data_IF_525087120722
#
_entry.id   IF_525087120722
#
_cell.length_a   1.000
_cell.length_b   1.000
_cell.length_c   1.000
_cell.angle_alpha   90.00
_cell.angle_beta   90.00
_cell.angle_gamma   90.00
#
_symmetry.space_group_name_H-M   'P 1'
#
loop_
_entity.id
_entity.type
_entity.pdbx_description
1 polymer ?
#
# COMPACT_ATOMS: atom_id res chain seq x y z
N UNK A 1 17.35 11.04 -19.47
CA UNK A 1 17.91 10.91 -17.92
C UNK A 1 17.17 9.39 -17.34
N UNK A 2 17.60 8.31 -16.91
CA UNK A 2 17.00 7.77 -16.19
C UNK A 2 16.20 8.24 -14.67
N UNK A 3 15.30 7.98 -14.37
CA UNK A 3 14.70 8.43 -12.97
C UNK A 3 15.14 8.21 -11.95
N UNK A 4 16.19 7.12 -11.91
CA UNK A 4 16.78 6.80 -10.48
C UNK A 4 17.96 8.10 -10.33
N UNK A 5 18.82 9.05 -11.46
CA UNK A 5 19.22 9.72 -11.21
C UNK A 5 18.93 11.00 -10.55
N UNK A 6 17.55 11.22 -10.56
CA UNK A 6 16.53 12.48 -10.24
C UNK A 6 16.43 12.07 -9.49
N UNK A 7 15.64 10.68 -8.98
CA UNK A 7 15.40 10.38 -7.28
C UNK A 7 16.80 10.53 -6.68
N UNK A 8 18.22 10.29 -7.03
CA UNK A 8 19.35 10.53 -6.20
C UNK A 8 19.72 11.89 -6.33
N UNK A 9 19.43 13.12 -7.38
CA UNK A 9 19.58 14.70 -7.13
C UNK A 9 18.77 14.82 -6.07
N UNK A 10 16.91 14.67 -6.13
CA UNK A 10 16.47 15.23 -5.04
C UNK A 10 16.46 14.55 -3.46
N UNK A 11 16.89 13.60 -3.89
CA UNK A 11 17.11 13.20 -2.19
C UNK A 11 18.78 13.64 -1.69
N UNK A 12 19.26 13.92 -2.47
CA UNK A 12 20.74 14.88 -1.67
C UNK A 12 20.00 16.00 -1.08
N UNK A 13 19.33 16.59 -2.35
CA UNK A 13 18.67 18.26 -1.83
C UNK A 13 18.12 18.13 -0.55
N UNK A 14 16.89 17.50 -0.53
CA UNK A 14 16.21 17.35 0.70
C UNK A 14 17.41 16.41 1.98
N UNK A 15 18.13 15.73 2.05
CA UNK A 15 19.10 15.44 3.02
C UNK A 15 19.39 16.75 3.62
N UNK A 16 20.38 17.80 2.76
CA UNK A 16 21.01 18.80 3.29
C UNK A 16 20.24 19.83 3.49
N UNK A 17 19.18 19.93 3.22
CA UNK A 17 17.90 20.81 3.35
C UNK A 17 17.32 20.76 4.97
N UNK A 18 17.03 19.32 5.01
CA UNK A 18 16.24 18.90 5.92
C UNK A 18 16.75 19.57 7.32
N UNK A 19 15.88 20.20 8.32
CA UNK A 19 15.75 20.64 9.72
C UNK A 19 14.85 19.68 10.92
N UNK A 20 14.53 18.44 10.08
CA UNK A 20 13.28 17.82 10.75
C UNK A 20 13.52 17.08 11.89
N UNK A 21 12.39 16.72 13.08
CA UNK A 21 12.66 15.96 14.22
C UNK A 21 13.08 15.19 14.54
N UNK A 22 13.33 14.42 15.19
CA UNK A 22 13.81 12.98 15.84
C UNK A 22 12.56 12.81 16.19
N UNK A 23 11.72 11.74 15.43
CA UNK A 23 9.82 11.42 15.93
C UNK A 23 10.49 9.64 16.49
N UNK A 24 9.35 9.31 17.96
CA UNK A 24 9.17 8.14 17.91
C UNK A 24 8.65 6.67 16.87
N UNK A 25 9.56 5.61 17.35
CA UNK A 25 8.75 4.60 15.93
C UNK A 25 7.38 4.36 16.47
N UNK A 26 6.90 4.75 17.65
CA UNK A 26 4.96 4.60 18.11
C UNK A 26 4.68 5.73 17.42
N UNK A 27 3.19 5.39 16.65
CA UNK A 27 2.59 6.49 16.67
C UNK A 27 2.00 7.34 17.40
N UNK A 28 1.93 8.43 17.19
CA UNK A 28 1.44 9.44 18.46
C UNK A 28 0.02 9.38 18.19
N UNK A 29 -0.97 9.08 17.69
CA UNK A 29 -2.20 9.12 17.70
C UNK A 29 -2.51 7.40 17.57
N UNK A 30 -1.89 6.60 17.91
CA UNK A 30 -1.79 4.63 18.13
C UNK A 30 -2.92 4.10 17.06
N UNK A 31 -2.66 4.67 15.81
CA UNK A 31 -3.04 4.32 14.70
C UNK A 31 -2.59 3.62 14.05
N UNK A 32 -3.30 2.38 13.66
CA UNK A 32 -2.56 2.01 11.58
C UNK A 32 -3.97 2.13 11.07
N UNK A 33 -3.28 2.26 9.72
CA UNK A 33 -3.99 2.17 8.78
C UNK A 33 -3.59 1.73 7.68
N UNK A 34 -5.28 0.62 6.88
CA UNK A 34 -4.61 -0.24 5.84
C UNK A 34 -5.16 0.28 4.81
N UNK A 35 -4.55 1.12 3.38
CA UNK A 35 -5.38 1.88 2.48
C UNK A 35 -4.11 1.30 1.08
N UNK A 36 -4.84 1.50 -0.18
CA UNK A 36 -4.47 0.82 -1.18
C UNK A 36 -3.25 1.41 -1.78
N UNK A 37 -2.19 1.23 -2.40
CA UNK A 37 -1.08 1.72 -3.08
C UNK A 37 -1.25 2.87 -3.99
N UNK A 38 -2.81 3.04 -4.50
CA UNK A 38 -2.78 3.93 -5.48
C UNK A 38 -2.00 5.29 -4.93
N UNK A 39 -1.38 5.92 -6.97
CA UNK A 39 -0.48 6.83 -6.68
C UNK A 39 -1.47 8.55 -6.34
N UNK A 40 -2.21 7.99 -6.81
CA UNK A 40 -3.37 9.83 -6.54
C UNK A 40 -3.02 9.90 -4.91
N UNK A 41 -3.12 8.44 -4.48
CA UNK A 41 -2.99 8.88 -2.42
C UNK A 41 -2.11 9.14 -1.72
N UNK A 42 -0.99 9.47 -2.35
CA UNK A 42 0.50 10.14 -1.86
C UNK A 42 0.46 11.58 -1.91
N UNK A 43 0.91 11.67 -0.89
CA UNK A 43 0.72 13.23 -0.29
C UNK A 43 -0.97 14.05 -0.62
N UNK A 44 -2.14 12.72 -0.91
CA UNK A 44 -2.80 13.30 -0.42
C UNK A 44 -4.09 13.00 0.96
N UNK A 45 -4.03 11.46 1.15
CA UNK A 45 -4.57 10.58 2.07
C UNK A 45 -4.30 11.06 3.69
N UNK A 46 -3.29 11.78 4.01
CA UNK A 46 -2.68 12.12 5.25
C UNK A 46 -3.24 13.67 5.29
N UNK A 47 -3.15 14.83 4.64
CA UNK A 47 -3.61 16.09 4.64
C UNK A 47 -5.16 15.68 4.81
N UNK A 48 -5.88 14.92 3.97
CA UNK A 48 -7.23 14.90 3.91
C UNK A 48 -7.93 14.23 5.78
N UNK A 49 -7.09 13.66 6.05
CA UNK A 49 -7.30 12.88 7.72
C UNK A 49 -6.53 13.52 8.76
N UNK A 50 -6.03 14.54 8.32
CA UNK A 50 -5.70 15.72 9.07
C UNK A 50 -4.25 14.73 10.07
N UNK A 51 -3.56 14.01 9.45
CA UNK A 51 -2.63 13.46 9.97
C UNK A 51 -1.25 13.81 8.96
N UNK A 52 0.15 13.80 9.98
CA UNK A 52 1.03 13.84 9.56
C UNK A 52 2.48 13.12 9.81
N UNK A 53 3.93 13.15 9.44
CA UNK A 53 4.75 12.67 9.99
C UNK A 53 4.70 11.95 10.79
N UNK A 54 4.83 10.82 11.46
CA UNK A 54 4.86 10.38 12.63
C UNK A 54 3.58 9.95 13.57
N UNK A 55 2.44 10.15 13.25
CA UNK A 55 0.98 10.24 13.85
C UNK A 55 0.49 8.50 13.88
N UNK A 56 0.74 8.41 12.45
CA UNK A 56 0.21 6.44 12.17
C UNK A 56 0.88 5.48 11.65
N UNK A 57 0.76 4.51 11.73
CA UNK A 57 1.03 3.55 10.93
C UNK A 57 0.54 3.05 9.50
N UNK A 58 0.88 3.51 8.43
CA UNK A 58 0.13 3.27 7.41
C UNK A 58 0.71 1.81 6.67
N UNK A 59 -0.23 1.71 6.30
CA UNK A 59 -0.03 0.16 4.96
C UNK A 59 -0.48 0.25 3.93
N UNK A 60 0.23 -0.44 2.81
CA UNK A 60 0.02 -0.05 1.77
C UNK A 60 -0.01 -1.44 0.67
N UNK A 61 -1.33 -1.71 0.04
CA UNK A 61 -0.76 -2.73 -0.63
C UNK A 61 -2.21 -2.62 -2.22
N UNK A 62 -1.79 -3.51 -2.51
CA UNK A 62 -3.03 -3.46 -3.81
C UNK A 62 -4.30 -3.69 -3.80
N UNK A 63 -5.49 -2.46 -3.47
CA UNK A 63 -6.50 -2.78 -2.84
C UNK A 63 -6.69 -2.74 -1.66
N UNK A 64 -6.20 -1.89 -0.89
CA UNK A 64 -6.78 -2.07 0.52
C UNK A 64 -7.00 -3.12 1.12
N UNK A 65 -6.72 -4.74 0.94
CA UNK A 65 -7.20 -6.26 0.99
C UNK A 65 -6.13 -6.61 1.86
N UNK A 66 -6.91 -7.66 2.13
CA UNK A 66 -5.80 -8.85 3.43
C UNK A 66 -5.85 -9.72 2.75
N UNK A 67 -5.60 -10.39 1.41
CA UNK A 67 -5.02 -11.08 0.60
C UNK A 67 -3.64 -11.73 1.17
N UNK A 68 -3.73 -12.81 1.55
CA UNK A 68 -2.00 -13.27 2.03
C UNK A 68 -1.78 -12.85 3.61
N UNK A 69 -1.03 -13.19 3.71
CA UNK A 69 -0.39 -13.07 5.46
C UNK A 69 0.19 -11.50 5.69
N UNK A 70 0.60 -10.95 5.08
CA UNK A 70 1.68 -9.66 4.87
C UNK A 70 1.29 -8.40 5.65
N UNK A 71 -0.60 -8.36 5.04
CA UNK A 71 -1.20 -7.26 5.77
C UNK A 71 -1.44 -7.38 6.95
N UNK A 72 -2.10 -8.31 6.67
CA UNK A 72 -2.47 -8.90 8.81
C UNK A 72 -1.13 -9.03 9.63
N UNK A 73 0.00 -9.36 9.03
CA UNK A 73 0.90 -9.44 10.04
C UNK A 73 1.59 -8.08 10.29
N UNK A 74 1.72 -6.79 9.00
CA UNK A 74 1.86 -5.64 9.03
C UNK A 74 0.93 -5.34 10.43
N UNK A 75 -0.07 -5.31 10.47
CA UNK A 75 -1.25 -4.77 11.59
C UNK A 75 -1.15 -5.09 12.80
N UNK A 76 -0.63 -6.75 12.93
CA UNK A 76 -0.53 -7.31 14.01
C UNK A 76 0.70 -6.92 14.81
N UNK A 77 1.73 -6.27 14.05
CA UNK A 77 3.03 -5.59 14.68
C UNK A 77 2.32 -4.12 15.02
N UNK A 78 1.84 -3.41 14.56
CA UNK A 78 1.58 -2.46 14.61
C UNK A 78 0.52 -2.44 16.22
N UNK A 79 0.18 -3.04 16.25
CA UNK A 79 -1.25 -3.15 17.38
C UNK A 79 -0.06 -3.85 18.15
N UNK A 80 0.27 -4.81 18.44
CA UNK A 80 1.18 -6.08 19.51
C UNK A 80 2.51 -5.48 19.65
N UNK A 81 3.09 -4.60 18.90
CA UNK A 81 4.93 -4.43 18.94
C UNK A 81 4.81 -2.65 18.96
N UNK A 82 4.00 -2.20 18.48
CA UNK A 82 4.78 -0.48 17.56
C UNK A 82 3.07 0.33 18.62
N UNK A 83 2.47 -0.15 19.13
CA UNK A 83 1.82 0.93 20.02
C UNK A 83 0.16 1.40 19.25
N UNK A 84 -0.15 0.87 17.93
CA UNK A 84 -1.12 1.36 18.15
C UNK A 84 -2.98 0.68 18.63
N UNK A 85 -3.65 1.35 18.62
CA UNK A 85 -4.55 0.86 19.65
C UNK A 85 -5.91 1.20 18.55
N UNK A 86 -6.02 1.75 17.92
CA UNK A 86 -6.69 1.92 16.37
C UNK A 86 -6.36 1.43 14.99
N UNK A 87 -7.11 0.90 14.12
CA UNK A 87 -7.06 0.24 12.66
C UNK A 87 -8.08 1.26 11.95
N UNK A 88 -7.90 1.84 11.16
CA UNK A 88 -8.85 2.13 10.08
C UNK A 88 -8.26 1.67 8.46
N UNK A 89 -9.30 0.69 7.96
CA UNK A 89 -9.51 0.31 6.71
C UNK A 89 -10.34 1.17 5.94
N UNK A 90 -9.11 2.24 4.79
CA UNK A 90 -9.83 2.91 3.88
C UNK A 90 -9.21 2.28 2.42
N UNK A 91 -11.00 2.62 1.66
CA UNK A 91 -10.38 2.38 0.36
C UNK A 91 -10.55 3.64 -0.41
N UNK A 92 -11.08 3.54 -1.58
CA UNK A 92 -11.16 4.85 -2.80
C UNK A 92 -11.51 4.31 -4.03
N UNK A 93 -12.51 5.52 -4.55
CA UNK A 93 -13.00 5.11 -5.96
C UNK A 93 -12.09 5.23 -6.90
N UNK A 94 -12.80 4.03 -7.83
CA UNK A 94 -12.05 4.00 -9.36
C UNK A 94 -10.52 3.41 -8.76
N UNK A 95 -10.51 2.19 -7.45
CA UNK A 95 -9.31 1.46 -7.10
C UNK A 95 -9.14 0.83 -8.80
N UNK A 96 -8.40 0.63 -9.02
CA UNK A 96 -7.55 -0.30 -10.46
C UNK A 96 -7.67 -1.66 -10.10
N UNK A 97 -7.92 -2.38 -8.49
CA UNK A 97 -8.41 -4.00 -8.35
C UNK A 97 -9.95 -3.65 -7.93
N UNK A 98 -10.80 -2.93 -8.64
CA UNK A 98 -11.97 -3.18 -8.86
C UNK A 98 -12.30 -3.66 -9.97
N UNK A 99 -13.16 -4.62 -9.62
CA UNK A 99 -13.41 -5.34 -11.35
C UNK A 99 -12.32 -6.39 -12.27
N UNK A 100 -10.90 -6.69 -11.58
CA UNK A 100 -9.71 -7.01 -11.71
C UNK A 100 -10.05 -8.28 -12.27
N UNK A 101 -9.65 -8.47 -13.76
CA UNK A 101 -9.72 -9.84 -14.28
C UNK A 101 -8.29 -10.48 -14.61
N UNK A 102 -8.91 -11.64 -13.78
CA UNK A 102 -7.20 -12.35 -13.36
C UNK A 102 -7.01 -13.21 -15.08
N UNK A 103 -7.78 -13.02 -16.12
CA UNK A 103 -7.31 -13.61 -17.05
C UNK A 103 -6.90 -12.51 -18.04
N UNK A 104 -6.80 -11.21 -17.81
CA UNK A 104 -6.13 -10.12 -18.31
C UNK A 104 -4.54 -10.50 -17.78
N UNK A 105 -4.18 -10.44 -16.40
CA UNK A 105 -3.11 -10.23 -15.86
C UNK A 105 -2.70 -11.40 -16.26
N UNK A 106 -3.16 -12.84 -16.47
CA UNK A 106 -2.02 -13.57 -16.94
C UNK A 106 -1.86 -13.85 -18.74
N UNK A 107 -2.57 -12.85 -19.45
CA UNK A 107 -2.01 -12.84 -20.94
C UNK A 107 -1.28 -11.64 -20.86
N UNK A 108 -0.91 -10.73 -19.80
CA UNK A 108 -0.03 -9.65 -19.96
C UNK A 108 1.07 -10.23 -19.38
N UNK A 109 1.08 -11.21 -18.55
CA UNK A 109 2.40 -11.54 -18.11
C UNK A 109 2.88 -12.85 -18.89
N UNK A 110 2.41 -13.16 -19.54
CA UNK A 110 2.71 -14.03 -20.54
C UNK A 110 3.63 -13.11 -21.84
N UNK A 111 3.14 -12.05 -22.36
CA UNK A 111 3.23 -11.41 -23.10
C UNK A 111 4.77 -10.53 -23.00
N UNK A 112 4.97 -10.33 -21.44
CA UNK A 112 6.34 -10.04 -20.95
C UNK A 112 6.95 -10.74 -20.60
N UNK A 113 6.46 -12.40 -21.52
CA UNK A 113 7.77 -13.51 -20.83
C UNK A 113 7.75 -14.39 -19.62
N UNK A 114 6.67 -14.08 -19.24
CA UNK A 114 6.71 -14.94 -18.25
C UNK A 114 6.48 -16.27 -18.61
N UNK A 115 7.36 -17.56 -18.03
CA UNK A 115 6.85 -19.09 -18.39
C UNK A 115 4.99 -19.32 -18.13
N UNK A 116 4.40 -19.61 -18.86
CA UNK A 116 2.93 -20.26 -18.44
C UNK A 116 2.69 -21.16 -17.42
N UNK A 117 4.42 -21.92 -17.10
CA UNK A 117 4.67 -22.96 -16.45
C UNK A 117 4.13 -22.56 -14.83
N UNK A 118 5.02 -21.36 -14.50
CA UNK A 118 5.53 -20.41 -13.75
C UNK A 118 3.73 -19.95 -12.94
N UNK A 119 3.70 -19.09 -13.98
CA UNK A 119 2.15 -18.85 -13.33
C UNK A 119 0.85 -19.61 -13.10
N UNK A 120 0.71 -20.87 -13.82
CA UNK A 120 0.38 -22.24 -13.77
C UNK A 120 0.41 -22.64 -12.06
N UNK A 121 1.50 -22.39 -11.06
CA UNK A 121 1.90 -22.67 -10.01
C UNK A 121 1.10 -21.47 -8.85
N UNK A 122 0.41 -20.79 -9.27
CA UNK A 122 -0.82 -19.93 -8.36
C UNK A 122 -2.03 -19.35 -9.12
N UNK A 123 -2.56 -19.38 -8.20
CA UNK A 123 -4.28 -19.22 -8.06
C UNK A 123 -4.68 -18.18 -8.37
N UNK A 124 -4.19 -17.18 -9.63
CA UNK A 124 -4.69 -15.98 -10.07
C UNK A 124 -5.23 -14.97 -9.36
N UNK A 125 -6.39 -15.78 -9.35
CA UNK A 125 -7.47 -15.30 -9.07
C UNK A 125 -7.79 -15.01 -7.60
N UNK A 126 -6.96 -15.60 -6.83
CA UNK A 126 -7.11 -15.46 -5.14
C UNK A 126 -6.06 -14.88 -4.78
N UNK A 127 -5.02 -15.17 -6.04
CA UNK A 127 -3.34 -14.08 -5.59
C UNK A 127 -3.66 -12.87 -5.74
N UNK A 128 -4.25 -12.35 -6.45
CA UNK A 128 -4.36 -11.26 -6.68
C UNK A 128 -5.08 -10.23 -6.12
N UNK A 129 -6.40 -10.62 -5.23
CA UNK A 129 -7.02 -10.12 -4.11
C UNK A 129 -7.92 -9.61 -5.18
N UNK A 130 -8.40 -9.06 -6.26
CA UNK A 130 -9.50 -8.17 -6.95
C UNK A 130 -10.83 -8.72 -5.73
N UNK A 131 -11.72 -7.53 -5.91
CA UNK A 131 -13.01 -7.25 -5.42
C UNK A 131 -14.12 -6.32 -6.79
N UNK A 132 -14.87 -6.74 -6.52
CA UNK A 132 -16.04 -6.22 -7.54
C UNK A 132 -16.76 -4.63 -6.94
N UNK A 133 -16.65 -4.31 -5.61
CA UNK A 133 -16.53 -3.07 -5.10
C UNK A 133 -16.45 -2.55 -4.11
N UNK A 134 -15.76 -1.26 -4.33
CA UNK A 134 -15.08 -0.54 -3.58
C UNK A 134 -15.15 -0.59 -2.17
N UNK A 135 -16.82 -0.26 -1.70
CA UNK A 135 -17.43 0.27 -0.11
C UNK A 135 -17.27 -1.44 0.10
N UNK A 136 -17.68 -2.46 -0.52
CA UNK A 136 -17.67 -3.80 -0.11
C UNK A 136 -16.48 -4.04 0.73
N UNK A 137 -15.26 -3.93 0.08
CA UNK A 137 -14.30 -4.30 0.19
C UNK A 137 -13.70 -3.33 1.57
N UNK A 138 -14.08 -2.74 2.41
CA UNK A 138 -13.68 -1.85 3.70
C UNK A 138 -14.59 -2.80 4.61
N UNK A 139 -15.66 -3.11 4.50
CA UNK A 139 -16.68 -3.65 5.42
C UNK A 139 -16.27 -5.41 6.09
#
# INVERSE_FOLDING_TARGET
MMILNEILENNKKFVDEFEGEELSHHPQKKLAILTCMDCRLTGFLEPALGIGRGDAKIIKNAGNTIVGEDAIRSIAAAIFSLGAEEVLVIGHTECGMAGSDPDKLRNAMIERGIPQEEIDKVDLKSWIGGFEDEEENVI
#
